data_IF_123933155402
#
_entry.id   IF_123933155402
#
_cell.length_a   1.000
_cell.length_b   1.000
_cell.length_c   1.000
_cell.angle_alpha   90.00
_cell.angle_beta   90.00
_cell.angle_gamma   90.00
#
_symmetry.space_group_name_H-M   'P 1'
#
loop_
_entity.id
_entity.type
_entity.pdbx_description
1 polymer ?
#
# COMPACT_ATOMS: atom_id res chain seq x y z
N UNK A 1 -6.25 -20.61 19.94
CA UNK A 1 -4.63 -20.23 19.46
C UNK A 1 -4.07 -19.09 19.96
N UNK A 2 -3.36 -18.68 20.54
CA UNK A 2 -2.74 -17.74 21.22
C UNK A 2 -1.30 -17.06 20.12
N UNK A 3 -1.34 -16.15 20.70
CA UNK A 3 0.16 -15.55 19.05
C UNK A 3 -0.18 -14.47 18.24
N UNK A 4 0.57 -13.51 17.87
CA UNK A 4 -0.01 -12.81 16.44
C UNK A 4 -0.27 -13.30 15.37
N UNK A 5 -1.04 -12.61 14.36
CA UNK A 5 -1.32 -13.19 13.06
C UNK A 5 -0.89 -12.20 12.30
N UNK A 6 -0.34 -12.19 11.24
CA UNK A 6 0.03 -11.14 10.36
C UNK A 6 -1.02 -10.99 9.29
N UNK A 7 -1.50 -9.36 9.05
CA UNK A 7 -2.75 -9.17 8.39
C UNK A 7 -2.20 -8.10 7.15
N UNK A 8 -2.58 -8.30 5.98
CA UNK A 8 -1.73 -7.04 4.86
C UNK A 8 -2.00 -8.25 3.40
N UNK A 9 -0.90 -7.46 2.85
CA UNK A 9 -0.76 -7.82 1.35
C UNK A 9 0.26 -8.75 1.29
N UNK A 10 0.32 -9.69 0.42
CA UNK A 10 1.69 -10.39 -0.09
C UNK A 10 2.24 -9.43 -1.24
N UNK A 11 1.32 -8.81 -2.08
CA UNK A 11 1.87 -8.45 -3.31
C UNK A 11 2.92 -7.40 -3.17
N UNK A 12 4.29 -7.59 -3.39
CA UNK A 12 5.10 -6.46 -2.88
C UNK A 12 5.61 -6.11 -4.33
N UNK A 13 6.16 -4.05 -4.25
CA UNK A 13 6.38 -3.43 -5.17
C UNK A 13 7.06 -2.50 -5.07
N UNK A 14 8.17 -2.03 -5.38
CA UNK A 14 9.32 -0.91 -5.06
C UNK A 14 8.83 -0.08 -5.17
N UNK A 15 8.91 1.01 -4.28
CA UNK A 15 8.72 2.73 -4.14
C UNK A 15 9.01 2.94 -5.47
N UNK A 16 9.93 2.80 -6.21
CA UNK A 16 9.63 3.16 -7.50
C UNK A 16 8.73 2.57 -9.16
N UNK A 17 8.48 2.06 -8.69
CA UNK A 17 7.24 1.26 -9.30
C UNK A 17 6.05 0.62 -8.66
N UNK A 18 5.99 1.54 -7.67
CA UNK A 18 4.23 1.07 -6.96
C UNK A 18 3.16 2.09 -7.82
N UNK A 19 2.19 1.07 -8.36
CA UNK A 19 1.03 1.67 -8.66
C UNK A 19 0.60 3.26 -9.03
N UNK A 20 1.03 3.92 -7.73
CA UNK A 20 0.75 5.35 -7.13
C UNK A 20 1.95 6.18 -8.49
N UNK A 21 2.67 5.41 -8.86
CA UNK A 21 3.45 6.09 -10.25
C UNK A 21 2.80 6.45 -11.66
N UNK A 22 1.82 5.32 -11.68
CA UNK A 22 0.98 5.01 -12.72
C UNK A 22 -0.35 6.21 -12.71
N UNK A 23 -1.01 6.77 -11.27
CA UNK A 23 -1.78 7.34 -11.15
C UNK A 23 -0.93 8.96 -10.95
N UNK A 24 -0.06 9.01 -10.98
CA UNK A 24 0.56 10.30 -10.63
C UNK A 24 1.19 10.91 -12.04
N UNK A 25 1.13 9.77 -13.01
CA UNK A 25 1.07 10.25 -14.54
C UNK A 25 0.35 11.30 -14.75
N UNK A 26 -0.72 11.45 -14.05
CA UNK A 26 -2.12 12.43 -14.26
C UNK A 26 -1.59 13.91 -13.74
N UNK A 27 -0.40 14.03 -12.45
CA UNK A 27 -0.37 15.02 -11.93
C UNK A 27 1.09 16.05 -12.32
N UNK A 28 0.93 17.51 -11.67
CA UNK A 28 2.51 18.53 -12.08
C UNK A 28 2.99 18.07 -11.45
N UNK A 29 3.49 17.25 -10.11
CA UNK A 29 4.21 17.19 -9.47
C UNK A 29 5.68 16.34 -9.98
N UNK A 30 7.03 16.82 -9.77
CA UNK A 30 8.04 16.05 -9.47
C UNK A 30 8.47 15.13 -8.84
N UNK A 31 8.96 13.60 -9.18
CA UNK A 31 9.28 12.83 -8.56
C UNK A 31 10.91 13.16 -7.74
N UNK A 32 11.40 13.20 -6.84
CA UNK A 32 12.63 14.08 -6.02
C UNK A 32 12.71 12.50 -5.38
N UNK A 33 14.50 12.07 -5.41
CA UNK A 33 14.84 11.32 -4.53
C UNK A 33 15.26 12.04 -2.90
N UNK A 34 15.22 11.06 -1.93
CA UNK A 34 15.62 11.51 -0.61
C UNK A 34 16.48 10.21 0.04
N UNK A 35 17.39 10.59 0.78
CA UNK A 35 17.97 9.24 1.59
C UNK A 35 17.22 8.45 2.13
N UNK A 36 17.46 7.17 2.08
CA UNK A 36 16.52 6.56 3.41
C UNK A 36 16.69 6.73 4.94
N UNK A 37 15.60 6.90 5.27
CA UNK A 37 16.02 6.62 6.89
C UNK A 37 16.60 5.60 7.51
N UNK A 38 17.66 5.62 8.45
CA UNK A 38 18.40 4.80 9.03
C UNK A 38 17.41 3.59 9.32
N UNK A 39 15.94 3.94 10.42
CA UNK A 39 15.58 2.71 10.14
C UNK A 39 14.51 2.24 9.55
N UNK A 40 14.25 2.71 8.22
CA UNK A 40 13.53 2.06 7.40
C UNK A 40 13.96 0.66 6.66
N UNK A 41 13.22 -0.64 6.96
CA UNK A 41 13.77 -1.38 5.98
C UNK A 41 13.43 -1.63 4.77
N UNK A 42 14.54 -1.96 4.01
CA UNK A 42 14.84 -1.84 2.43
C UNK A 42 13.55 -3.26 1.86
N UNK A 43 13.00 -3.93 2.51
CA UNK A 43 11.95 -4.80 1.90
C UNK A 43 10.77 -4.83 3.09
N UNK A 44 9.29 -5.41 2.39
CA UNK A 44 8.36 -5.63 3.58
C UNK A 44 7.33 -6.85 2.56
N UNK A 45 7.09 -7.41 3.48
CA UNK A 45 5.93 -8.23 2.86
C UNK A 45 5.80 -9.38 3.70
N UNK A 46 4.29 -9.02 3.81
CA UNK A 46 3.79 -9.84 5.17
C UNK A 46 3.84 -11.78 4.63
N UNK A 47 4.56 -12.57 5.39
CA UNK A 47 3.61 -14.25 5.58
C UNK A 47 2.78 -14.61 5.41
N UNK A 48 1.77 -14.35 4.75
CA UNK A 48 0.25 -14.93 5.37
C UNK A 48 -0.58 -16.15 5.35
N UNK A 49 0.80 -17.33 5.32
CA UNK A 49 0.41 -18.68 5.87
C UNK A 49 -0.37 -19.06 6.79
N UNK A 50 0.07 -18.40 8.19
CA UNK A 50 -0.20 -18.36 9.46
C UNK A 50 -2.26 -17.89 9.42
N UNK A 51 -2.19 -16.53 8.61
CA UNK A 51 -3.68 -16.42 8.49
C UNK A 51 -4.36 -17.27 7.44
N UNK A 52 -3.98 -17.50 6.41
CA UNK A 52 -4.93 -18.28 5.44
C UNK A 52 -5.51 -19.78 5.70
N UNK A 53 -4.43 -20.33 7.02
CA UNK A 53 -4.96 -21.49 7.84
C UNK A 53 -5.90 -21.64 8.67
N UNK A 54 -5.81 -20.13 9.18
CA UNK A 54 -6.87 -20.16 10.90
C UNK A 54 -8.22 -19.46 10.66
N UNK A 55 -7.98 -18.01 9.54
CA UNK A 55 -8.43 -17.11 9.21
C UNK A 55 -9.82 -17.10 7.81
N UNK A 56 -8.94 -18.67 7.18
CA UNK A 56 -9.67 -18.54 5.71
C UNK A 56 -9.64 -17.12 5.20
N UNK A 57 -8.65 -16.21 5.40
CA UNK A 57 -8.89 -14.54 4.72
C UNK A 57 -7.94 -14.39 3.84
N UNK A 58 -8.11 -14.03 3.28
CA UNK A 58 -7.01 -13.39 2.14
C UNK A 58 -7.40 -11.59 1.66
N UNK A 59 -6.44 -10.93 1.71
CA UNK A 59 -7.12 -9.51 0.82
C UNK A 59 -7.91 -9.89 -0.38
N UNK A 60 -9.31 -8.76 -0.50
CA UNK A 60 -9.64 -9.06 -1.60
C UNK A 60 -9.94 -8.18 -2.64
N UNK A 61 -9.63 -6.65 -1.88
CA UNK A 61 -9.63 -5.66 -3.11
C UNK A 61 -7.60 -5.49 -3.24
N UNK A 62 -8.01 -5.27 -5.07
CA UNK A 62 -6.90 -4.72 -5.38
C UNK A 62 -6.37 -3.46 -4.94
N UNK A 63 -4.93 -3.28 -5.12
CA UNK A 63 -4.17 -1.73 -5.13
C UNK A 63 -4.40 -0.65 -5.62
N UNK A 64 -5.31 -1.04 -7.18
CA UNK A 64 -5.27 -0.12 -7.76
C UNK A 64 -6.68 0.68 -7.38
N UNK A 65 -7.53 -0.18 -7.36
CA UNK A 65 -9.32 -0.33 -6.76
C UNK A 65 -9.16 0.56 -5.52
N UNK A 66 -8.47 0.05 -4.45
CA UNK A 66 -8.31 1.12 -3.16
C UNK A 66 -7.62 2.41 -3.55
N UNK A 67 -6.79 2.48 -4.11
CA UNK A 67 -6.09 3.88 -4.10
C UNK A 67 -6.80 4.44 -5.32
N UNK A 68 -7.89 4.19 -6.33
CA UNK A 68 -8.99 4.81 -6.56
C UNK A 68 -9.87 5.79 -5.76
N UNK A 69 -10.71 4.90 -4.76
CA UNK A 69 -11.14 5.43 -3.59
C UNK A 69 -10.84 6.31 -2.48
N UNK A 70 -9.00 5.67 -2.42
CA UNK A 70 -8.63 6.95 -1.62
C UNK A 70 -8.30 8.33 -1.75
N UNK A 71 -8.09 8.31 -2.89
CA UNK A 71 -7.71 9.64 -4.28
C UNK A 71 -8.98 10.43 -4.12
N UNK A 72 -10.09 9.70 -4.30
CA UNK A 72 -11.33 10.57 -4.26
C UNK A 72 -11.71 10.99 -2.69
N UNK A 73 -11.79 10.06 -1.64
CA UNK A 73 -11.66 10.73 -0.50
C UNK A 73 -11.21 11.45 -0.43
N UNK A 74 -9.49 11.92 -0.23
CA UNK A 74 -8.60 13.28 -0.24
C UNK A 74 -9.34 14.40 -1.23
N UNK A 75 -10.02 14.07 -2.61
CA UNK A 75 -10.17 15.14 -3.50
C UNK A 75 -11.32 15.90 -2.68
N UNK A 76 -12.25 15.31 -2.24
CA UNK A 76 -13.64 15.48 -1.36
C UNK A 76 -13.29 15.88 -0.18
N UNK A 77 -12.29 16.00 0.59
CA UNK A 77 -12.04 16.47 1.85
C UNK A 77 -11.29 17.41 2.29
N UNK A 78 -10.59 17.75 0.77
CA UNK A 78 -9.21 19.04 0.63
C UNK A 78 -10.10 19.77 -0.29
N UNK A 79 -11.33 19.96 -1.40
CA UNK A 79 -12.06 20.79 -1.98
C UNK A 79 -13.16 21.11 -0.94
N UNK A 80 -13.65 20.77 0.08
CA UNK A 80 -14.38 20.97 1.19
C UNK A 80 -13.83 22.07 2.48
N UNK A 81 -12.28 22.32 2.41
CA UNK A 81 -11.57 23.71 3.42
C UNK A 81 -11.61 24.31 2.29
#
# INVERSE_FOLDING_TARGET
MTGPIKIGNNSEFTSASSPRKSLSSRTRSKLVFKPLPQDDPRRRQPDLAKTNAVLEWQPKVALENDLKETIAYFKHSLEVA
#
